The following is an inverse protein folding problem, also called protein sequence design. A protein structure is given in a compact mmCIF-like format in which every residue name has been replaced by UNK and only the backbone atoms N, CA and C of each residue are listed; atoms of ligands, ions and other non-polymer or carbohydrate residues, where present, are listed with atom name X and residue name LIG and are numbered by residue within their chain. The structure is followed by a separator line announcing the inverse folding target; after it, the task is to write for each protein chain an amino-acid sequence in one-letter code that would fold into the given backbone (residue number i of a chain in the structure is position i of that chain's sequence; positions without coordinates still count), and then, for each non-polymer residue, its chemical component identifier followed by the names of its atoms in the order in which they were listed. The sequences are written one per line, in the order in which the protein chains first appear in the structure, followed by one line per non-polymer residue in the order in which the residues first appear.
data_IF_638354645121
#
_entry.id   IF_638354645121
#
_cell.length_a   1.000
_cell.length_b   1.000
_cell.length_c   1.000
_cell.angle_alpha   90.00
_cell.angle_beta   90.00
_cell.angle_gamma   90.00
#
_symmetry.space_group_name_H-M   'P 1'
#
loop_
_entity.id
_entity.type
_entity.pdbx_description
1 polymer ?
#
# COMPACT_ATOMS: atom_id res chain seq x y z
N UNK A 1 32.11 1.48 -3.89
CA UNK A 1 30.59 1.77 -3.42
C UNK A 1 29.70 1.30 -4.59
N UNK A 2 28.16 1.50 -4.56
CA UNK A 2 27.46 0.82 -5.61
C UNK A 2 27.36 -0.44 -6.07
N UNK A 3 26.23 -0.98 -5.98
CA UNK A 3 25.37 -1.20 -6.02
C UNK A 3 23.94 -0.23 -5.64
N UNK A 4 23.70 0.39 -5.82
CA UNK A 4 22.43 1.23 -5.82
C UNK A 4 21.19 0.19 -4.50
N UNK A 5 20.89 0.39 -3.68
CA UNK A 5 19.75 -0.67 -3.14
C UNK A 5 19.08 -0.11 -3.08
N UNK A 6 18.24 -1.05 -4.18
CA UNK A 6 16.70 -0.75 -4.45
C UNK A 6 15.58 -0.82 -3.83
N UNK A 7 15.52 0.08 -3.18
CA UNK A 7 13.92 -0.67 -1.94
C UNK A 7 13.03 -1.21 -2.63
N UNK A 8 12.66 -1.86 -2.81
CA UNK A 8 11.40 -2.51 -3.44
C UNK A 8 10.09 -1.96 -2.37
N UNK A 9 9.37 -1.30 -3.45
CA UNK A 9 8.06 -1.15 -3.22
C UNK A 9 6.59 -2.00 -2.57
N UNK A 10 6.75 -1.93 -1.53
CA UNK A 10 5.38 -2.34 -1.00
C UNK A 10 4.36 -1.45 -0.78
N UNK A 11 2.89 -2.45 -1.35
CA UNK A 11 1.32 -1.46 -0.81
C UNK A 11 1.00 -1.95 0.06
N UNK A 12 0.59 -1.27 1.11
CA UNK A 12 -0.36 -1.55 2.15
C UNK A 12 -1.82 -0.78 2.06
N UNK A 13 -2.99 -1.34 1.56
CA UNK A 13 -3.99 -0.63 1.44
C UNK A 13 -4.99 -1.15 2.97
N UNK A 14 -5.06 -0.50 3.70
CA UNK A 14 -5.86 -0.29 4.96
C UNK A 14 -5.14 -0.26 5.92
N UNK A 15 -5.47 0.93 6.75
CA UNK A 15 -4.43 1.38 8.12
C UNK A 15 -5.53 1.49 9.65
N UNK A 16 -5.96 0.56 9.79
CA UNK A 16 -6.30 -0.07 11.05
C UNK A 16 -5.39 -0.34 11.80
N UNK A 17 -5.85 -0.71 13.10
CA UNK A 17 -4.37 -1.07 13.76
C UNK A 17 -3.62 -2.49 13.48
N UNK A 18 -3.90 -3.53 12.60
CA UNK A 18 -3.12 -4.61 11.81
C UNK A 18 -2.19 -3.45 10.53
N UNK A 19 -2.69 -3.23 10.05
CA UNK A 19 -2.48 -2.48 8.27
C UNK A 19 -1.24 -1.83 8.86
N UNK A 20 -1.66 -0.81 10.54
CA UNK A 20 -0.65 0.50 10.36
C UNK A 20 0.78 -0.10 10.96
N UNK A 21 0.81 -1.23 11.76
CA UNK A 21 1.37 -1.97 12.28
C UNK A 21 2.72 -2.69 11.58
N UNK A 22 1.82 -3.24 10.10
CA UNK A 22 2.68 -3.82 8.69
C UNK A 22 3.23 -2.67 8.71
N UNK A 23 2.39 -1.70 8.19
CA UNK A 23 2.58 -0.43 7.15
C UNK A 23 3.95 -0.41 8.31
N UNK A 24 4.46 0.21 9.57
CA UNK A 24 5.71 0.49 10.42
C UNK A 24 6.48 -0.62 10.15
N UNK A 25 6.29 -1.87 10.23
CA UNK A 25 7.58 -3.06 10.12
C UNK A 25 8.21 -3.23 9.15
N UNK A 26 7.45 -3.02 7.62
CA UNK A 26 8.09 -3.05 6.52
C UNK A 26 8.81 -1.69 6.34
N UNK A 27 8.28 -0.24 6.55
CA UNK A 27 9.16 0.60 6.72
C UNK A 27 10.63 0.36 7.34
N UNK A 28 10.87 0.07 9.03
CA UNK A 28 11.82 -0.66 9.68
C UNK A 28 12.23 -1.40 8.79
N UNK A 29 12.12 -2.52 8.32
CA UNK A 29 12.93 -3.29 7.49
C UNK A 29 13.55 -3.04 6.85
N UNK A 30 13.60 -1.54 5.98
CA UNK A 30 14.02 -0.81 4.86
C UNK A 30 12.93 -0.97 3.39
N UNK A 31 11.79 -0.93 3.49
CA UNK A 31 11.56 -1.22 2.35
C UNK A 31 10.35 -0.02 1.92
N UNK A 32 10.37 0.69 0.89
CA UNK A 32 9.39 1.94 0.19
C UNK A 32 8.32 1.52 0.60
N UNK A 33 7.81 1.73 1.77
CA UNK A 33 6.14 1.61 1.74
C UNK A 33 4.80 2.44 1.37
N UNK A 34 4.35 2.48 0.47
CA UNK A 34 2.91 3.17 -0.28
C UNK A 34 1.61 2.19 0.44
N UNK A 35 0.56 3.28 0.74
CA UNK A 35 -0.19 3.33 1.96
C UNK A 35 -1.17 4.05 1.09
N UNK A 36 -2.85 3.44 0.99
CA UNK A 36 -3.78 3.67 0.89
C UNK A 36 -4.82 3.13 1.92
N UNK A 37 -5.58 4.59 2.38
CA UNK A 37 -6.81 4.07 3.38
C UNK A 37 -7.96 4.80 3.23
N UNK A 38 -9.09 4.57 3.09
CA UNK A 38 -10.61 4.91 2.49
C UNK A 38 -10.48 6.30 3.68
N UNK A 39 -9.90 6.43 5.14
CA UNK A 39 -9.48 7.64 5.41
C UNK A 39 -8.67 8.25 4.67
N UNK A 40 -8.53 9.50 4.10
CA UNK A 40 -6.99 9.65 3.58
C UNK A 40 -6.21 10.50 4.91
N UNK A 41 -6.87 10.82 6.01
CA UNK A 41 -5.90 11.63 6.94
C UNK A 41 -5.16 10.52 7.53
N UNK A 42 -5.31 9.18 7.59
CA UNK A 42 -4.26 7.67 7.88
C UNK A 42 -3.45 7.55 7.19
N UNK A 43 -3.62 7.60 5.64
CA UNK A 43 -2.37 7.31 5.00
C UNK A 43 -1.64 9.05 4.91
N UNK A 44 -2.13 10.33 5.19
CA UNK A 44 -1.02 10.90 5.56
C UNK A 44 -0.17 10.83 6.30
N UNK A 45 -1.19 11.04 7.78
CA UNK A 45 -0.33 10.20 8.89
C UNK A 45 0.87 9.89 8.59
N UNK A 46 0.72 8.40 8.16
CA UNK A 46 1.80 7.73 7.65
C UNK A 46 2.82 8.26 7.36
N UNK A 47 2.58 9.31 5.76
CA UNK A 47 3.29 9.81 5.15
C UNK A 47 4.07 10.89 5.21
N UNK A 48 3.95 11.65 6.65
CA UNK A 48 4.58 12.34 7.72
C UNK A 48 5.76 11.40 8.31
N UNK A 49 5.80 10.33 8.50
CA UNK A 49 6.69 9.31 9.09
C UNK A 49 7.40 8.34 7.75
N UNK A 50 7.74 8.93 6.91
CA UNK A 50 8.82 8.71 5.78
C UNK A 50 8.01 7.42 4.50
N UNK A 51 6.62 7.67 4.98
CA UNK A 51 6.01 6.78 3.73
C UNK A 51 5.28 7.11 2.71
N UNK A 52 5.00 7.05 2.04
CA UNK A 52 4.05 7.68 0.51
C UNK A 52 2.51 7.27 0.82
N UNK A 53 1.88 8.40 0.83
CA UNK A 53 0.34 8.52 0.15
C UNK A 53 0.12 8.28 -1.04
N UNK A 54 -0.67 7.14 -1.22
CA UNK A 54 -1.35 6.92 -2.32
C UNK A 54 -3.12 7.34 -2.56
N UNK A 55 -3.72 7.99 -3.36
CA UNK A 55 -5.06 8.23 -3.51
C UNK A 55 -6.13 6.87 -2.95
N UNK A 56 -5.67 6.10 -3.96
CA UNK A 56 -6.66 5.43 -4.50
C UNK A 56 -5.74 3.65 -4.44
N UNK A 57 -6.08 2.33 -4.79
CA UNK A 57 -6.05 1.44 -4.52
C UNK A 57 -4.72 1.33 -6.01
N UNK A 58 -5.56 1.42 -6.99
CA UNK A 58 -5.01 1.56 -8.36
C UNK A 58 -3.69 2.60 -8.30
N UNK A 59 -3.54 3.67 -7.50
CA UNK A 59 -2.40 4.46 -7.79
C UNK A 59 -1.63 3.52 -7.02
N UNK A 60 -1.70 2.97 -6.27
CA UNK A 60 -0.69 2.55 -5.06
C UNK A 60 -0.16 0.97 -5.92
N UNK A 61 -0.97 0.15 -6.58
CA UNK A 61 -0.87 -0.80 -7.34
C UNK A 61 0.13 -0.88 -8.44
N UNK A 62 0.30 0.45 -9.10
CA UNK A 62 1.12 0.46 -9.75
C UNK A 62 2.29 1.10 -9.50
N UNK A 63 2.76 1.25 -8.79
CA UNK A 63 3.85 1.36 -8.06
C UNK A 63 4.43 0.53 -7.67
N UNK A 64 3.43 -0.81 -6.83
CA UNK A 64 4.28 -1.86 -5.85
C UNK A 64 3.70 -3.31 -6.42
N UNK A 65 4.79 -3.67 -6.72
CA UNK A 65 5.02 -5.06 -7.09
C UNK A 65 4.19 -6.15 -6.23
N UNK A 66 4.71 -5.47 -5.01
CA UNK A 66 3.88 -6.35 -3.51
C UNK A 66 2.40 -5.04 -3.15
N UNK A 67 1.15 -5.82 -2.64
CA UNK A 67 0.40 -5.31 -2.22
C UNK A 67 -0.09 -6.36 -1.53
N UNK A 68 -0.67 -5.80 0.11
CA UNK A 68 -1.01 -6.30 1.01
C UNK A 68 -2.53 -5.93 1.53
N UNK A 69 -3.46 -6.59 1.36
CA UNK A 69 -5.06 -5.51 1.61
C UNK A 69 -5.68 -5.94 3.19
N UNK A 70 -5.50 -5.19 4.23
CA UNK A 70 -6.06 -5.38 5.65
C UNK A 70 -6.80 -4.41 6.01
N UNK A 71 -8.56 -5.17 5.23
CA UNK A 71 -9.61 -4.65 5.48
C UNK A 71 -10.36 -5.43 6.26
N UNK A 72 -11.53 -4.80 6.79
CA UNK A 72 -12.65 -5.34 7.75
C UNK A 72 -13.76 -6.82 7.08
N UNK A 73 -13.61 -6.88 6.05
CA UNK A 73 -14.75 -7.77 5.22
C UNK A 73 -14.51 -7.86 4.10
N UNK A 74 -15.38 -8.86 3.25
CA UNK A 74 -15.65 -9.31 1.64
C UNK A 74 -15.37 -8.19 1.23
N UNK A 75 -16.80 -7.16 1.49
CA UNK A 75 -17.35 -5.98 0.89
C UNK A 75 -16.12 -5.24 0.52
N UNK A 76 -15.39 -4.79 1.27
CA UNK A 76 -14.34 -3.88 1.67
C UNK A 76 -13.21 -4.55 0.61
N UNK A 77 -12.85 -5.99 0.68
CA UNK A 77 -12.52 -6.45 -0.15
C UNK A 77 -12.18 -6.38 -1.71
N UNK A 78 -13.40 -6.75 -1.79
CA UNK A 78 -14.26 -6.65 -3.24
C UNK A 78 -13.80 -5.07 -3.82
N UNK A 79 -14.38 -4.08 -3.12
CA UNK A 79 -14.31 -3.12 -3.59
C UNK A 79 -12.80 -2.31 -3.58
N UNK A 80 -11.60 -2.79 -2.63
CA UNK A 80 -10.41 -2.30 -2.68
C UNK A 80 -9.40 -3.22 -4.04
N UNK A 81 -10.03 -4.45 -4.52
CA UNK A 81 -9.68 -5.14 -5.16
C UNK A 81 -9.79 -4.53 -6.82
N UNK A 82 -11.59 -5.10 -7.01
CA UNK A 82 -12.20 -4.83 -8.26
C UNK A 82 -13.20 -3.61 -8.64
N UNK A 83 -13.28 -2.41 -7.55
CA UNK A 83 -13.99 -1.52 -7.49
C UNK A 83 -13.27 -0.45 -8.60
N UNK A 84 -14.11 0.52 -9.03
CA UNK A 84 -13.48 1.72 -10.29
C UNK A 84 -11.76 1.81 -10.10
N UNK A 85 -11.28 1.79 -8.23
CA UNK A 85 -10.13 2.67 -8.15
C UNK A 85 -9.38 0.69 -7.88
N UNK A 86 -9.79 0.22 -8.24
CA UNK A 86 -9.66 -1.27 -7.32
C UNK A 86 -7.83 -1.54 -7.91
N UNK A 87 -7.02 -2.26 -6.65
CA UNK A 87 -6.01 -2.56 -7.16
C UNK A 87 -5.39 -3.44 -8.47
N UNK A 88 -6.42 -4.49 -8.43
CA UNK A 88 -6.17 -5.54 -9.58
C UNK A 88 -6.09 -5.31 -11.29
N UNK A 89 -6.76 -3.57 -11.26
CA UNK A 89 -7.06 -3.37 -12.47
C UNK A 89 -5.32 -3.04 -12.97
N UNK A 90 -4.66 -2.15 -11.99
CA UNK A 90 -3.32 -1.30 -11.88
C UNK A 90 -2.61 -2.45 -11.61
N UNK A 91 -2.27 -3.37 -11.49
CA UNK A 91 -1.16 -4.63 -10.67
C UNK A 91 -0.75 -5.10 -12.36
N UNK A 92 0.83 -5.76 -12.85
CA UNK A 92 1.01 -6.22 -13.31
C UNK A 92 0.79 -7.76 -13.96
N UNK A 93 0.57 -7.62 -14.91
CA UNK A 93 0.43 -9.01 -15.48
C UNK A 93 1.59 -9.96 -15.39
N UNK A 94 1.38 -11.42 -14.58
CA UNK A 94 2.39 -12.54 -14.02
C UNK A 94 3.88 -11.77 -13.30
N UNK A 95 3.56 -10.62 -12.11
CA UNK A 95 4.01 -10.95 -11.44
C UNK A 95 3.98 -11.76 -10.21
#
# INVERSE_FOLDING_TARGET
MNASNLLVNVGVIGLGAMGRGMAHSLRQAGYRVHVCDARPEAAQAFAKEGGVACDTPAALAALCPVVISVVVNAAQTEEVLFGPQGAASAMRANS
#
